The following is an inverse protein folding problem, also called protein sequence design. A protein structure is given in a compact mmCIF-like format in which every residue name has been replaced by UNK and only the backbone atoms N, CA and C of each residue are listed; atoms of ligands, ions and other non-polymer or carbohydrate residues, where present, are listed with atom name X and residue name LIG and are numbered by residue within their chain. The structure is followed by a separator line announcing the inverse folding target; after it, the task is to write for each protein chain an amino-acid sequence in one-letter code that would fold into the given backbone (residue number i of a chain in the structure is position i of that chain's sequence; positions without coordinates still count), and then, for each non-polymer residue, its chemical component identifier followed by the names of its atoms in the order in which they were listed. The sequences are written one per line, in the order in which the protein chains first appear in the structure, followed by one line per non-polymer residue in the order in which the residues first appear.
data_IF_028488384107
#
_entry.id   IF_028488384107
#
_cell.length_a   1.000
_cell.length_b   1.000
_cell.length_c   1.000
_cell.angle_alpha   90.00
_cell.angle_beta   90.00
_cell.angle_gamma   90.00
#
_symmetry.space_group_name_H-M   'P 1'
#
loop_
_entity.id
_entity.type
_entity.pdbx_description
1 polymer ?
#
# COMPACT_ATOMS: atom_id res chain seq x y z
N UNK A 1 32.33 10.71 -16.30
CA UNK A 1 31.18 11.39 -16.19
C UNK A 1 30.75 11.21 -14.84
N UNK A 2 30.49 12.42 -14.26
CA UNK A 2 30.07 12.67 -12.72
C UNK A 2 28.98 12.35 -12.58
N UNK A 3 27.71 11.10 -11.76
CA UNK A 3 26.50 11.29 -12.19
C UNK A 3 26.06 12.15 -10.65
N UNK A 4 24.87 12.41 -11.28
CA UNK A 4 24.44 14.05 -10.96
C UNK A 4 23.56 13.23 -9.44
N UNK A 5 22.90 13.84 -8.41
CA UNK A 5 21.82 14.15 -7.64
C UNK A 5 21.20 15.11 -7.54
N UNK A 6 19.97 15.03 -7.20
CA UNK A 6 19.40 16.41 -6.94
C UNK A 6 18.72 16.31 -5.52
N UNK A 7 18.61 16.82 -4.49
CA UNK A 7 18.27 17.15 -3.23
C UNK A 7 16.82 17.55 -2.93
N UNK A 8 16.19 16.26 -2.71
CA UNK A 8 14.66 15.76 -2.49
C UNK A 8 13.86 17.48 -1.64
N UNK A 9 15.17 17.75 -0.94
CA UNK A 9 14.42 18.82 -0.26
C UNK A 9 14.90 20.32 -0.70
N UNK A 10 15.94 20.91 -1.42
CA UNK A 10 16.05 21.97 -2.22
C UNK A 10 16.65 22.09 -3.74
N UNK A 11 15.94 21.15 -4.44
CA UNK A 11 16.38 20.77 -5.56
C UNK A 11 17.72 21.06 -5.96
N UNK A 12 18.44 21.24 -4.86
CA UNK A 12 19.85 21.50 -5.96
C UNK A 12 20.69 20.69 -6.41
N UNK A 13 21.66 20.96 -7.27
CA UNK A 13 22.52 19.76 -8.11
C UNK A 13 23.90 19.31 -7.03
N UNK A 14 23.80 17.97 -6.92
CA UNK A 14 24.90 17.22 -5.93
C UNK A 14 25.20 16.25 -7.09
N UNK A 15 26.28 16.06 -6.57
CA UNK A 15 27.34 14.68 -7.05
C UNK A 15 26.72 13.85 -6.54
N UNK A 16 26.42 12.68 -6.93
CA UNK A 16 26.09 10.93 -6.42
C UNK A 16 27.42 10.75 -5.11
N UNK A 17 28.59 11.95 -5.02
CA UNK A 17 29.72 10.75 -4.19
C UNK A 17 28.99 11.34 -2.40
N UNK A 18 28.22 12.35 -2.60
CA UNK A 18 27.84 13.17 -1.71
C UNK A 18 26.81 13.11 -0.59
N UNK A 19 26.86 11.84 0.42
CA UNK A 19 25.72 11.58 1.11
C UNK A 19 24.74 12.54 1.50
N UNK A 20 25.45 14.02 1.78
CA UNK A 20 24.50 15.02 2.48
C UNK A 20 24.44 16.37 1.23
N UNK A 21 23.37 17.20 1.04
CA UNK A 21 22.64 17.92 0.39
C UNK A 21 24.02 19.22 0.76
N UNK A 22 24.44 19.90 -0.69
CA UNK A 22 25.50 20.86 -0.66
C UNK A 22 25.10 22.19 0.10
N UNK A 23 23.62 22.11 0.26
CA UNK A 23 22.89 23.32 0.19
C UNK A 23 21.98 23.83 1.56
N UNK A 24 21.57 22.71 1.70
CA UNK A 24 20.73 23.11 3.23
C UNK A 24 21.29 21.12 3.90
N UNK A 25 22.35 20.50 3.93
CA UNK A 25 23.18 19.35 4.00
C UNK A 25 21.70 18.52 4.63
N UNK A 26 20.67 18.04 3.90
CA UNK A 26 19.61 17.09 4.52
C UNK A 26 20.24 15.81 3.49
N UNK A 27 20.11 14.87 3.86
CA UNK A 27 20.53 13.57 3.48
C UNK A 27 20.03 13.20 2.12
N UNK A 28 20.44 12.82 0.92
CA UNK A 28 20.09 12.63 -0.22
C UNK A 28 20.00 11.29 -0.41
N UNK A 29 18.55 11.59 -0.41
CA UNK A 29 17.83 10.06 -0.41
C UNK A 29 17.73 9.69 -1.86
N UNK A 30 18.52 8.59 -2.61
CA UNK A 30 19.00 8.28 -3.85
C UNK A 30 17.75 7.36 -4.68
N UNK A 31 16.63 7.81 -4.94
CA UNK A 31 15.58 6.89 -5.49
C UNK A 31 15.12 7.56 -6.71
N UNK A 32 15.60 9.14 -7.35
CA UNK A 32 14.99 9.60 -8.34
C UNK A 32 15.79 9.89 -9.43
N UNK A 33 16.63 9.70 -9.74
CA UNK A 33 18.14 9.15 -11.13
C UNK A 33 17.60 8.20 -11.66
N UNK A 34 16.36 7.71 -12.12
CA UNK A 34 16.27 6.76 -12.87
C UNK A 34 15.60 6.94 -13.97
N UNK A 35 15.98 6.38 -14.81
CA UNK A 35 15.77 6.59 -16.95
C UNK A 35 15.41 5.72 -17.23
N UNK A 36 15.30 4.61 -16.38
CA UNK A 36 14.53 2.96 -16.98
C UNK A 36 13.16 2.85 -16.82
N UNK A 37 12.30 2.67 -17.49
CA UNK A 37 10.71 2.21 -17.02
C UNK A 37 10.77 0.62 -17.91
N UNK A 38 9.57 -0.13 -17.07
CA UNK A 38 9.43 -1.12 -17.24
C UNK A 38 7.80 -0.74 -18.07
N UNK A 39 7.92 -1.31 -19.43
CA UNK A 39 6.58 -1.00 -20.16
C UNK A 39 6.02 -1.84 -20.53
N UNK A 40 6.12 -3.21 -20.68
CA UNK A 40 5.83 -4.47 -21.43
C UNK A 40 6.16 -5.68 -20.59
N UNK A 41 6.18 -6.77 -20.57
CA UNK A 41 6.25 -8.23 -19.93
C UNK A 41 7.48 -8.70 -20.32
N UNK A 42 8.05 -8.55 -21.24
CA UNK A 42 9.26 -9.06 -21.77
C UNK A 42 10.06 -8.05 -21.13
N UNK A 43 10.33 -6.56 -20.62
CA UNK A 43 10.96 -5.73 -20.12
C UNK A 43 10.95 -6.25 -18.67
N UNK A 44 9.79 -6.65 -17.84
CA UNK A 44 9.33 -6.93 -16.67
C UNK A 44 10.01 -8.49 -16.33
N UNK A 45 9.72 -8.88 -16.83
CA UNK A 45 10.59 -10.89 -16.52
C UNK A 45 11.79 -10.91 -17.94
N UNK A 46 13.09 -10.84 -16.87
CA UNK A 46 14.36 -10.38 -17.48
C UNK A 46 15.27 -11.13 -16.34
N UNK A 47 15.99 -11.85 -16.77
CA UNK A 47 16.86 -12.58 -15.88
C UNK A 47 17.70 -11.42 -14.94
N UNK A 48 18.10 -10.23 -15.36
CA UNK A 48 18.60 -9.37 -14.48
C UNK A 48 17.22 -9.46 -13.47
N UNK A 49 15.71 -8.77 -13.64
CA UNK A 49 15.31 -8.35 -12.83
C UNK A 49 14.63 -9.46 -11.65
N UNK A 50 15.06 -11.00 -12.23
CA UNK A 50 15.02 -12.02 -11.42
C UNK A 50 16.79 -11.82 -10.09
N UNK A 51 17.64 -11.77 -10.61
CA UNK A 51 18.96 -11.54 -9.99
C UNK A 51 18.72 -10.24 -9.26
N UNK A 52 18.02 -9.32 -9.42
CA UNK A 52 17.99 -7.93 -8.53
C UNK A 52 17.09 -8.74 -7.46
N UNK A 53 16.22 -8.97 -7.68
CA UNK A 53 15.26 -10.15 -6.55
C UNK A 53 15.95 -10.76 -5.48
N UNK A 54 16.77 -11.84 -6.24
CA UNK A 54 17.79 -12.83 -5.21
C UNK A 54 18.52 -12.19 -4.51
N UNK A 55 19.30 -11.31 -5.32
CA UNK A 55 20.55 -10.84 -4.64
C UNK A 55 20.69 -9.41 -3.95
N UNK A 56 19.83 -8.45 -3.93
CA UNK A 56 19.77 -7.35 -3.44
C UNK A 56 19.35 -7.64 -2.43
N UNK A 57 19.89 -7.42 -0.95
CA UNK A 57 19.07 -6.85 0.36
C UNK A 57 18.43 -5.43 0.71
N UNK A 58 16.93 -5.94 0.68
CA UNK A 58 16.02 -5.04 1.50
C UNK A 58 16.55 -4.36 2.69
N UNK A 59 17.25 -3.52 3.42
CA UNK A 59 18.04 -2.90 4.52
C UNK A 59 16.90 -2.21 5.21
N UNK A 60 16.82 -2.00 6.41
CA UNK A 60 16.23 -1.68 7.53
C UNK A 60 16.09 -0.44 6.82
N UNK A 61 16.84 0.28 6.73
CA UNK A 61 16.89 1.78 6.60
C UNK A 61 16.39 2.36 5.10
N UNK A 62 16.52 1.39 4.46
CA UNK A 62 16.20 1.14 2.68
C UNK A 62 14.42 1.32 2.90
N UNK A 63 14.44 0.69 3.65
CA UNK A 63 12.74 0.41 3.74
C UNK A 63 11.94 1.49 4.43
N UNK A 64 12.84 2.14 5.23
CA UNK A 64 12.28 3.89 6.02
C UNK A 64 12.61 4.70 5.50
N UNK A 65 13.46 4.82 4.39
CA UNK A 65 13.55 5.59 3.29
C UNK A 65 12.22 5.14 1.91
N UNK A 66 11.21 4.15 2.11
CA UNK A 66 10.34 4.16 0.97
C UNK A 66 9.28 4.67 2.08
N UNK A 67 9.25 4.55 3.57
CA UNK A 67 7.66 4.84 4.27
C UNK A 67 7.69 6.28 4.36
N UNK A 68 9.10 6.67 4.05
CA UNK A 68 8.91 8.54 4.09
C UNK A 68 8.37 9.31 2.94
N UNK A 69 9.10 8.88 2.06
CA UNK A 69 8.54 9.05 0.79
C UNK A 69 7.18 8.55 0.43
N UNK A 70 6.72 7.71 0.69
CA UNK A 70 4.91 7.52 0.80
C UNK A 70 4.41 8.76 1.50
N UNK A 71 5.00 9.01 2.56
CA UNK A 71 4.43 10.01 3.72
C UNK A 71 4.45 11.51 3.28
N UNK A 72 6.38 11.94 2.68
CA UNK A 72 6.14 13.08 1.81
C UNK A 72 5.04 13.25 0.64
N UNK A 73 4.58 12.17 0.18
CA UNK A 73 3.72 12.38 -1.01
C UNK A 73 2.81 12.40 -0.54
N UNK A 74 2.25 11.85 0.38
CA UNK A 74 0.92 12.50 0.85
C UNK A 74 0.45 13.94 0.98
N UNK A 75 1.62 14.23 2.01
CA UNK A 75 1.93 15.43 2.53
C UNK A 75 1.83 16.85 1.30
N UNK A 76 2.71 16.40 0.56
CA UNK A 76 2.66 17.34 -0.76
C UNK A 76 1.39 17.37 -1.68
N UNK A 77 0.29 16.37 -1.67
CA UNK A 77 -0.87 15.92 -2.05
C UNK A 77 -2.43 16.40 -0.88
N UNK A 78 -2.31 16.56 -0.07
CA UNK A 78 -3.43 16.60 1.33
C UNK A 78 -3.69 17.85 0.50
N UNK A 79 -5.34 18.36 0.98
CA UNK A 79 -5.88 19.70 0.62
C UNK A 79 -6.74 19.39 1.58
N UNK A 80 -7.25 20.08 2.79
CA UNK A 80 -7.98 20.80 3.72
C UNK A 80 -8.92 21.36 3.46
N UNK A 81 -9.95 21.66 3.80
CA UNK A 81 -10.62 22.84 3.68
C UNK A 81 -11.40 23.13 4.79
N UNK A 82 -11.48 24.58 4.90
CA UNK A 82 -12.09 24.80 6.73
C UNK A 82 -13.13 24.07 6.56
N UNK A 83 -13.45 23.83 7.87
CA UNK A 83 -14.96 22.61 8.56
C UNK A 83 -15.30 21.63 7.97
N UNK A 84 -14.62 20.60 7.12
CA UNK A 84 -14.52 19.79 7.16
C UNK A 84 -15.15 18.67 8.17
N UNK A 85 -16.38 17.79 8.39
CA UNK A 85 -17.00 16.53 8.82
C UNK A 85 -15.20 15.54 8.86
N UNK A 86 -15.38 14.66 9.66
CA UNK A 86 -14.70 13.76 9.78
C UNK A 86 -14.48 12.68 8.35
N UNK A 87 -15.32 12.73 8.28
CA UNK A 87 -15.54 11.69 6.82
C UNK A 87 -14.86 12.39 5.85
N UNK A 88 -14.97 13.62 5.41
CA UNK A 88 -14.39 14.76 4.50
C UNK A 88 -12.73 14.70 5.26
N UNK A 89 -12.98 14.56 6.04
CA UNK A 89 -10.86 14.65 6.40
C UNK A 89 -10.76 13.16 6.29
N UNK A 90 -11.20 12.19 6.29
CA UNK A 90 -11.09 11.05 5.97
C UNK A 90 -10.43 10.64 4.34
N UNK A 91 -11.45 11.24 3.51
CA UNK A 91 -11.54 11.45 2.10
C UNK A 91 -10.69 11.97 1.65
N UNK A 92 -9.98 13.42 2.16
CA UNK A 92 -9.00 14.08 1.81
C UNK A 92 -7.69 13.15 2.06
N UNK A 93 -7.54 12.52 2.84
CA UNK A 93 -6.40 11.65 2.90
C UNK A 93 -5.98 10.62 2.08
N UNK A 94 -7.07 10.04 2.00
CA UNK A 94 -7.29 8.99 1.10
C UNK A 94 -6.82 9.34 -0.86
N UNK A 95 -7.36 10.75 -0.96
CA UNK A 95 -7.73 11.38 -2.25
C UNK A 95 -5.83 11.89 -1.92
N UNK A 96 -5.40 12.61 -1.06
CA UNK A 96 -3.92 12.70 -1.25
C UNK A 96 -3.16 11.44 -2.08
N UNK A 97 -3.74 9.83 -2.09
CA UNK A 97 -2.66 9.01 -2.56
C UNK A 97 -3.40 8.55 -3.74
N UNK A 98 -4.91 8.49 -3.74
CA UNK A 98 -5.25 7.91 -4.76
C UNK A 98 -6.98 8.36 -5.29
N UNK A 99 -7.42 8.05 -6.36
CA UNK A 99 -9.11 8.93 -6.33
C UNK A 99 -10.12 8.03 -5.48
N UNK A 100 -10.81 8.70 -4.49
CA UNK A 100 -12.01 8.53 -3.73
C UNK A 100 -13.23 9.14 -5.19
N UNK A 101 -14.41 7.52 -5.45
CA UNK A 101 -15.29 7.60 -6.22
C UNK A 101 -16.36 7.16 -5.14
N UNK A 102 -17.48 7.71 -5.12
CA UNK A 102 -18.87 7.60 -5.00
C UNK A 102 -19.72 6.59 -5.65
N UNK A 103 -20.34 5.74 -5.76
CA UNK A 103 -21.33 4.88 -5.83
C UNK A 103 -22.47 4.75 -5.41
N UNK A 104 -23.94 4.78 -5.70
CA UNK A 104 -24.78 4.83 -5.69
C UNK A 104 -26.06 3.54 -5.48
N UNK A 105 -25.27 2.46 -6.06
CA UNK A 105 -25.75 1.00 -5.88
C UNK A 105 -24.57 -0.05 -5.76
N UNK A 106 -24.87 -0.75 -4.68
CA UNK A 106 -24.11 -2.28 -4.71
C UNK A 106 -24.46 -3.15 -3.27
N UNK A 107 -24.16 -4.47 -3.29
CA UNK A 107 -24.45 -5.26 -2.19
C UNK A 107 -22.87 -4.89 -1.21
N UNK A 108 -21.93 -4.36 -1.77
CA UNK A 108 -20.67 -4.25 -1.40
C UNK A 108 -20.51 -2.67 -0.51
N UNK A 109 -19.67 -2.69 0.66
CA UNK A 109 -19.52 -1.66 1.40
C UNK A 109 -18.81 -0.35 0.68
N UNK A 110 -17.30 -1.33 -0.15
CA UNK A 110 -16.47 -0.58 -1.21
C UNK A 110 -15.63 -1.73 -2.12
N UNK A 111 -14.65 -0.82 -2.97
CA UNK A 111 -13.84 -1.89 -3.06
C UNK A 111 -12.54 -0.64 -3.71
N UNK A 112 -11.25 -1.17 -3.68
CA UNK A 112 -10.19 -1.03 -4.35
C UNK A 112 -9.68 -1.77 -5.37
N UNK A 113 -9.61 -1.00 -6.46
CA UNK A 113 -8.77 -1.41 -7.91
C UNK A 113 -8.68 -0.51 -8.40
N UNK A 114 -7.65 -0.62 -9.47
CA UNK A 114 -7.00 0.19 -10.04
C UNK A 114 -6.32 1.72 -9.81
N UNK A 115 -6.22 1.45 -8.75
CA UNK A 115 -5.77 2.98 -7.94
C UNK A 115 -7.29 3.72 -7.88
N UNK A 116 -7.99 3.20 -7.43
CA UNK A 116 -9.46 4.09 -7.57
C UNK A 116 -10.06 3.10 -5.79
N UNK A 117 -10.48 4.13 -5.08
CA UNK A 117 -11.36 3.68 -4.17
C UNK A 117 -13.11 3.95 -4.62
N UNK A 118 -13.67 2.67 -4.67
CA UNK A 118 -15.41 2.95 -4.50
C UNK A 118 -15.49 2.83 -3.27
N UNK A 119 -16.82 3.87 -3.22
CA UNK A 119 -17.40 3.92 -1.90
C UNK A 119 -18.72 3.91 -1.97
N UNK A 120 -19.17 3.55 -1.37
CA UNK A 120 -21.08 2.39 -1.35
C UNK A 120 -21.50 4.16 -0.22
N UNK A 121 -21.83 5.18 -1.44
CA UNK A 121 -22.81 6.33 -0.38
C UNK A 121 -24.03 6.31 0.64
N UNK A 122 -24.62 5.36 -0.07
CA UNK A 122 -26.48 4.69 0.85
C UNK A 122 -25.10 4.39 2.35
N UNK A 123 -24.27 4.28 2.54
CA UNK A 123 -24.17 3.84 4.19
C UNK A 123 -23.78 5.08 4.77
N UNK A 124 -23.77 5.00 6.27
CA UNK A 124 -23.92 5.91 6.92
C UNK A 124 -22.24 6.44 7.16
N UNK A 125 -21.73 7.73 7.34
CA UNK A 125 -20.91 8.00 7.45
C UNK A 125 -19.70 7.28 8.16
N UNK A 126 -20.33 6.85 9.18
CA UNK A 126 -19.31 6.16 9.88
C UNK A 126 -18.78 4.50 8.72
N UNK A 127 -19.68 3.81 8.50
CA UNK A 127 -19.02 2.89 7.87
C UNK A 127 -18.57 3.30 6.87
N UNK A 128 -18.52 4.12 6.05
CA UNK A 128 -17.92 5.19 4.80
C UNK A 128 -16.43 5.43 5.55
N UNK A 129 -16.28 5.92 6.51
CA UNK A 129 -14.70 6.49 7.00
C UNK A 129 -14.19 4.86 7.48
N UNK A 130 -14.91 3.44 7.74
CA UNK A 130 -14.12 2.67 7.78
C UNK A 130 -13.83 1.88 6.62
N UNK A 131 -14.65 1.81 5.53
CA UNK A 131 -14.59 1.23 4.07
C UNK A 131 -13.18 2.07 3.51
N UNK A 132 -13.55 3.67 3.72
CA UNK A 132 -11.95 4.62 3.02
C UNK A 132 -10.80 3.61 3.78
N UNK A 133 -10.66 3.97 4.84
CA UNK A 133 -9.11 3.04 5.79
C UNK A 133 -8.96 2.25 5.81
N UNK A 134 -9.64 0.45 5.11
CA UNK A 134 -9.41 -0.48 5.09
C UNK A 134 -9.26 -0.17 3.38
N UNK A 135 -9.59 0.51 2.42
CA UNK A 135 -9.40 0.25 1.04
C UNK A 135 -7.96 0.89 0.60
N UNK A 136 -7.99 2.17 1.94
CA UNK A 136 -7.03 3.00 1.26
C UNK A 136 -5.45 2.27 2.51
N UNK A 137 -5.81 1.32 3.45
CA UNK A 137 -4.97 0.34 3.77
C UNK A 137 -4.37 -0.33 2.49
N UNK A 138 -5.13 -1.06 1.96
CA UNK A 138 -4.66 -1.84 0.20
C UNK A 138 -4.22 -1.21 -0.58
N UNK A 139 -4.59 0.01 -0.40
CA UNK A 139 -3.39 0.98 -1.31
C UNK A 139 -2.22 1.38 -0.60
N UNK A 140 -1.86 1.81 0.04
CA UNK A 140 -0.94 2.06 0.36
C UNK A 140 -0.02 0.23 1.00
N UNK A 141 -0.25 -0.41 1.37
CA UNK A 141 0.04 -1.46 0.84
C UNK A 141 0.58 -1.94 -0.66
N UNK A 142 0.00 -1.86 -1.27
CA UNK A 142 0.76 -1.84 -2.74
C UNK A 142 1.65 -0.94 -2.76
N UNK A 143 1.23 0.36 -2.83
CA UNK A 143 2.60 1.51 -2.73
C UNK A 143 3.63 1.20 -2.08
N UNK A 144 3.62 0.52 -0.71
CA UNK A 144 4.94 0.21 -0.22
C UNK A 144 5.84 -1.03 -1.24
N UNK A 145 4.84 -2.48 -1.67
CA UNK A 145 5.49 -3.21 -2.54
C UNK A 145 5.83 -2.35 -3.78
N UNK A 146 5.44 -1.55 -3.95
CA UNK A 146 5.95 -0.83 -5.52
C UNK A 146 7.07 -0.08 -5.12
N UNK A 147 7.44 0.96 -4.37
CA UNK A 147 8.06 1.33 -3.92
C UNK A 147 9.88 0.80 -3.66
N UNK A 148 9.32 -0.47 -3.58
CA UNK A 148 10.48 -1.64 -3.22
C UNK A 148 10.79 -1.79 -4.29
N UNK A 149 9.55 -2.76 -4.88
CA UNK A 149 10.28 -3.43 -6.31
C UNK A 149 11.00 -2.26 -7.38
N UNK A 150 10.58 -0.66 -7.55
CA UNK A 150 11.42 0.13 -7.88
C UNK A 150 12.62 0.56 -7.48
N UNK A 151 12.55 0.36 -5.98
CA UNK A 151 14.11 0.52 -5.29
C UNK A 151 14.89 -0.86 -5.61
N UNK A 152 14.29 -2.10 -5.70
CA UNK A 152 15.33 -3.18 -5.83
C UNK A 152 15.37 -3.34 -7.65
N UNK A 153 15.18 -2.75 -8.53
CA UNK A 153 15.11 -2.90 -9.78
C UNK A 153 15.68 -1.62 -10.36
N UNK A 154 15.80 -1.07 -9.96
CA UNK A 154 15.92 0.74 -10.35
C UNK A 154 15.54 1.29 -11.58
N UNK A 155 14.05 0.90 -11.46
CA UNK A 155 12.78 1.42 -12.67
C UNK A 155 11.67 2.89 -12.11
N UNK A 156 11.77 3.56 -12.73
CA UNK A 156 10.39 4.44 -12.31
C UNK A 156 8.86 3.87 -12.16
N UNK A 157 8.09 4.03 -11.61
CA UNK A 157 6.56 3.39 -11.28
C UNK A 157 6.44 3.50 -13.05
N UNK A 158 5.06 2.79 -12.97
CA UNK A 158 4.78 2.70 -14.41
C UNK A 158 3.37 1.53 -14.66
N UNK A 159 2.36 1.68 -15.45
CA UNK A 159 1.24 0.81 -15.31
C UNK A 159 1.46 -0.79 -15.54
N UNK A 160 2.88 -1.21 -16.43
CA UNK A 160 3.40 -2.20 -15.95
C UNK A 160 3.71 -2.80 -14.75
N UNK A 161 4.26 -1.79 -13.73
CA UNK A 161 4.51 -2.29 -12.40
C UNK A 161 3.23 -2.12 -11.55
N UNK A 162 2.58 -1.24 -12.06
CA UNK A 162 0.84 -1.48 -10.96
C UNK A 162 0.20 -2.88 -11.10
N UNK A 163 0.26 -3.07 -13.22
CA UNK A 163 -0.17 -3.66 -13.33
C UNK A 163 0.26 -5.16 -12.43
N UNK A 164 1.74 -5.71 -12.54
CA UNK A 164 2.22 -6.31 -11.81
C UNK A 164 1.62 -6.21 -10.15
N UNK A 165 2.29 -5.77 -9.86
CA UNK A 165 1.67 -5.19 -8.30
C UNK A 165 0.33 -6.25 -7.73
N UNK A 166 -0.59 -5.67 -8.73
CA UNK A 166 -1.99 -6.07 -8.72
C UNK A 166 -2.27 -7.30 -8.70
N UNK A 167 -1.12 -7.75 -10.01
CA UNK A 167 -1.34 -9.59 -10.38
C UNK A 167 -1.22 -10.33 -9.19
N UNK A 168 -0.31 -9.74 -8.84
CA UNK A 168 0.45 -10.59 -7.22
C UNK A 168 -0.12 -10.50 -6.02
N UNK A 169 -0.51 -9.55 -6.05
CA UNK A 169 -1.86 -9.41 -4.51
C UNK A 169 -3.04 -10.62 -4.88
N UNK A 170 -3.13 -11.41 -6.11
CA UNK A 170 -4.35 -12.31 -6.11
C UNK A 170 -3.90 -13.84 -5.55
N UNK A 171 -2.29 -13.58 -5.38
CA UNK A 171 -2.00 -14.87 -4.99
C UNK A 171 -2.31 -15.03 -3.44
N UNK A 172 -2.66 -16.42 -2.96
CA UNK A 172 -3.42 -16.32 -1.50
C UNK A 172 -2.53 -16.04 -0.52
N UNK A 173 -1.36 -16.04 -0.50
CA UNK A 173 0.00 -15.90 0.45
C UNK A 173 -0.03 -13.79 0.70
N UNK A 174 -0.16 -13.02 -0.55
CA UNK A 174 0.14 -11.97 -0.42
C UNK A 174 -1.48 -11.07 0.08
N UNK A 175 -2.25 -12.12 -0.97
CA UNK A 175 -3.93 -11.33 -0.24
C UNK A 175 -4.04 -11.54 1.56
N UNK A 176 -3.78 -12.83 1.62
CA UNK A 176 -3.81 -12.81 3.45
C UNK A 176 -3.13 -11.77 4.28
N UNK A 177 -2.13 -11.68 3.85
CA UNK A 177 -1.19 -10.44 4.70
C UNK A 177 -1.70 -8.72 4.31
N UNK A 178 -2.10 -9.08 3.49
CA UNK A 178 -2.58 -7.42 2.99
C UNK A 178 -4.33 -7.49 3.61
N UNK A 179 -5.06 -8.41 3.87
CA UNK A 179 -6.36 -8.52 4.76
C UNK A 179 -5.85 -8.59 6.19
N UNK A 180 -5.02 -9.14 6.77
CA UNK A 180 -4.71 -9.29 8.17
C UNK A 180 -4.16 -7.40 8.47
N UNK A 181 -3.78 -6.88 7.15
CA UNK A 181 -2.54 -5.68 7.29
C UNK A 181 -3.88 -4.46 7.50
N UNK A 182 -4.90 -4.54 6.54
CA UNK A 182 -6.17 -3.92 6.69
C UNK A 182 -6.56 -4.06 8.30
N UNK A 183 -7.01 -4.70 8.43
CA UNK A 183 -7.84 -5.03 9.69
C UNK A 183 -7.11 -5.14 11.05
N UNK A 184 -5.88 -5.24 10.53
CA UNK A 184 -4.56 -4.86 12.10
C UNK A 184 -4.72 -3.21 12.18
N UNK A 185 -4.68 -2.35 10.63
CA UNK A 185 -4.90 -1.02 10.64
C UNK A 185 -6.31 -0.23 10.96
N UNK A 186 -7.32 -0.42 10.62
CA UNK A 186 -8.90 -0.74 11.25
C UNK A 186 -8.36 -0.53 12.57
N UNK A 187 -8.05 -1.64 13.69
CA UNK A 187 -7.81 -1.97 15.09
C UNK A 187 -7.52 -0.40 15.49
N UNK A 188 -6.23 0.26 14.92
CA UNK A 188 -5.63 1.40 15.30
C UNK A 188 -6.98 2.43 15.45
N UNK A 189 -8.06 2.94 14.76
CA UNK A 189 -8.42 4.39 14.12
C UNK A 189 -10.13 3.75 14.25
N UNK A 190 -10.50 2.60 14.43
CA UNK A 190 -11.86 2.23 14.63
C UNK A 190 -11.95 1.62 16.26
N UNK A 191 -13.24 1.34 16.70
CA UNK A 191 -14.11 0.81 17.55
C UNK A 191 -13.99 -0.35 17.78
N UNK A 192 -13.36 -1.29 18.68
CA UNK A 192 -12.69 -2.77 18.26
C UNK A 192 -14.24 -3.58 17.57
N UNK A 193 -15.48 -3.60 17.96
CA UNK A 193 -16.47 -4.01 17.58
C UNK A 193 -16.79 -3.39 16.08
N UNK A 194 -16.11 -2.88 15.52
CA UNK A 194 -16.24 -2.40 14.18
C UNK A 194 -14.87 -3.31 13.29
N UNK A 195 -14.12 -3.87 14.12
CA UNK A 195 -12.99 -4.69 12.96
C UNK A 195 -13.40 -6.03 12.84
N UNK A 196 -13.18 -5.89 11.95
CA UNK A 196 -13.25 -7.82 11.19
C UNK A 196 -12.70 -8.32 11.08
N UNK A 197 -12.03 -9.84 11.11
CA UNK A 197 -10.83 -10.39 10.37
C UNK A 197 -11.82 -11.10 9.11
N UNK A 198 -13.19 -10.72 8.65
CA UNK A 198 -13.85 -12.18 8.18
C UNK A 198 -12.99 -12.08 6.54
N UNK A 199 -12.04 -11.39 5.58
CA UNK A 199 -11.57 -11.75 4.78
C UNK A 199 -10.40 -12.37 5.18
N UNK A 200 -9.76 -12.30 6.08
CA UNK A 200 -8.53 -13.21 6.57
C UNK A 200 -8.77 -14.44 7.19
N UNK A 201 -9.88 -14.37 7.72
CA UNK A 201 -10.10 -16.15 8.33
C UNK A 201 -10.96 -16.48 6.62
N UNK A 202 -11.57 -16.59 6.24
CA UNK A 202 -12.25 -17.17 4.79
C UNK A 202 -10.72 -16.86 4.08
N UNK A 203 -9.71 -16.52 3.72
CA UNK A 203 -8.34 -17.00 3.38
C UNK A 203 -7.70 -18.23 3.80
N UNK A 204 -7.72 -17.74 5.33
CA UNK A 204 -6.94 -19.04 5.85
C UNK A 204 -7.79 -20.43 6.04
N UNK A 205 -8.71 -20.30 5.66
CA UNK A 205 -9.66 -21.22 4.90
C UNK A 205 -9.16 -22.11 3.98
N UNK A 206 -9.25 -21.45 2.69
CA UNK A 206 -8.81 -21.73 1.88
C UNK A 206 -7.49 -22.11 1.21
N UNK A 207 -6.50 -21.80 2.33
CA UNK A 207 -5.20 -21.94 2.50
C UNK A 207 -4.81 -23.36 3.61
N UNK A 208 -6.16 -24.04 3.72
CA UNK A 208 -6.55 -25.60 4.10
C UNK A 208 -5.56 -25.09 5.60
N UNK A 209 -5.48 -23.81 6.39
CA UNK A 209 -4.61 -23.51 7.91
C UNK A 209 -3.31 -24.14 7.52
N UNK A 210 -2.85 -23.85 6.31
CA UNK A 210 -1.45 -23.37 6.12
C UNK A 210 -0.42 -22.70 7.45
N UNK A 211 0.29 -23.32 8.23
CA UNK A 211 1.23 -22.73 9.67
C UNK A 211 1.95 -21.84 9.08
N UNK A 212 2.92 -22.18 8.02
CA UNK A 212 3.94 -21.38 7.89
C UNK A 212 3.73 -20.04 6.88
N UNK A 213 2.47 -20.49 6.00
CA UNK A 213 2.09 -19.56 5.21
C UNK A 213 1.24 -17.94 6.62
N UNK A 214 0.58 -18.33 7.39
CA UNK A 214 -0.01 -17.94 8.24
C UNK A 214 1.00 -16.97 8.90
N UNK A 215 2.34 -18.00 9.64
CA UNK A 215 3.11 -17.39 10.71
C UNK A 215 3.90 -16.05 9.89
N UNK A 216 3.85 -16.33 8.46
CA UNK A 216 4.94 -14.85 7.78
C UNK A 216 4.02 -14.35 7.24
N UNK A 217 2.92 -14.57 7.51
CA UNK A 217 1.66 -13.49 6.94
C UNK A 217 1.80 -12.82 7.83
N UNK A 218 1.62 -13.02 9.36
CA UNK A 218 1.70 -12.28 10.44
C UNK A 218 2.85 -11.54 10.74
N UNK A 219 3.82 -11.89 10.65
CA UNK A 219 5.32 -11.37 10.47
C UNK A 219 5.43 -10.62 9.64
N UNK A 220 5.18 -10.14 8.28
CA UNK A 220 5.08 -9.50 7.58
C UNK A 220 3.70 -8.15 7.78
N UNK A 221 2.96 -9.00 7.92
CA UNK A 221 1.37 -8.16 7.87
C UNK A 221 1.22 -7.08 9.07
N UNK A 222 1.95 -7.40 10.14
CA UNK A 222 2.12 -6.68 11.80
C UNK A 222 2.56 -5.70 11.27
N UNK A 223 4.21 -5.75 10.91
CA UNK A 223 5.52 -4.63 10.56
C UNK A 223 4.90 -3.74 9.15
N UNK A 224 4.00 -4.23 8.52
CA UNK A 224 3.53 -3.16 7.78
C UNK A 224 2.18 -2.30 7.64
N UNK A 225 1.83 -3.49 8.79
CA UNK A 225 0.36 -2.32 9.20
C UNK A 225 1.14 -1.63 10.44
N UNK A 226 2.07 -1.62 11.21
CA UNK A 226 2.43 -0.50 11.89
C UNK A 226 3.15 0.51 10.98
N UNK A 227 3.35 0.14 9.71
CA UNK A 227 4.28 1.19 8.39
C UNK A 227 3.24 1.73 7.98
N UNK A 228 2.08 0.77 8.21
CA UNK A 228 0.92 2.04 7.02
C UNK A 228 0.44 3.14 8.35
N UNK A 229 0.31 2.53 9.75
CA UNK A 229 -0.09 3.61 11.14
C UNK A 229 0.50 4.76 10.53
N UNK A 230 2.23 4.28 10.58
CA UNK A 230 3.35 5.40 10.74
C UNK A 230 2.48 6.69 9.61
N UNK A 231 2.49 5.95 8.56
CA UNK A 231 1.77 6.69 7.07
C UNK A 231 0.34 7.54 7.57
N UNK A 232 -0.53 7.11 8.20
CA UNK A 232 -1.71 7.46 8.78
C UNK A 232 -1.71 8.68 9.56
N UNK A 233 -0.88 8.37 10.87
CA UNK A 233 -0.34 9.17 11.80
C UNK A 233 0.02 10.49 11.68
N UNK A 234 0.25 10.86 10.24
CA UNK A 234 0.99 12.13 9.95
C UNK A 234 -0.35 12.91 9.24
N UNK A 235 -1.28 12.52 8.91
CA UNK A 235 -2.86 13.21 8.86
C UNK A 235 -3.57 12.71 9.68
N UNK A 236 -3.92 11.79 10.70
CA UNK A 236 -4.80 11.15 12.05
C UNK A 236 -4.72 12.05 12.96
N UNK A 237 -4.49 12.94 13.08
CA UNK A 237 -4.21 13.58 14.66
C UNK A 237 -5.24 13.05 15.97
N UNK A 238 -4.89 13.04 17.26
CA UNK A 238 -5.87 12.80 17.89
C UNK A 238 -7.42 13.11 17.82
N UNK A 239 -7.38 14.48 17.69
CA UNK A 239 -8.69 14.74 17.25
C UNK A 239 -9.40 14.51 16.68
N UNK A 240 -8.82 14.14 15.02
CA UNK A 240 -9.87 13.31 13.79
C UNK A 240 -9.93 11.69 14.52
N UNK A 241 -9.14 10.96 15.16
CA UNK A 241 -9.35 10.05 15.84
C UNK A 241 -10.65 9.71 16.73
N UNK A 242 -10.40 10.60 17.93
CA UNK A 242 -11.57 11.08 18.87
C UNK A 242 -13.05 11.59 17.65
N UNK A 243 -13.32 12.27 16.68
CA UNK A 243 -14.07 12.68 16.02
C UNK A 243 -14.80 11.18 15.44
N UNK A 244 -13.74 10.78 14.61
CA UNK A 244 -13.87 8.83 14.08
C UNK A 244 -14.38 8.36 14.99
N UNK A 245 -14.56 8.28 16.26
CA UNK A 245 -15.24 7.05 16.99
C UNK A 245 -16.62 8.03 17.64
N UNK A 246 -16.62 9.24 17.47
CA UNK A 246 -17.84 9.61 17.95
C UNK A 246 -18.69 9.63 16.87
N UNK A 247 -18.42 9.49 15.64
CA UNK A 247 -19.23 9.05 14.30
C UNK A 247 -19.91 7.97 14.54
N UNK A 248 -19.45 6.46 14.86
CA UNK A 248 -19.78 5.31 15.12
C UNK A 248 -20.72 5.10 16.27
N UNK A 249 -20.82 6.03 17.00
CA UNK A 249 -21.63 6.19 18.16
C UNK A 249 -22.89 7.41 17.54
N UNK A 250 -23.06 8.27 17.12
CA UNK A 250 -23.96 9.21 16.67
C UNK A 250 -24.47 8.28 15.52
N UNK A 251 -24.60 7.35 14.66
CA UNK A 251 -24.94 6.86 13.79
C UNK A 251 -25.40 5.29 13.95
N UNK A 252 -25.13 5.13 15.37
CA UNK A 252 -25.94 4.17 15.85
C UNK A 252 -25.62 2.77 15.11
N UNK A 253 -24.34 2.48 14.54
CA UNK A 253 -23.76 1.34 13.89
C UNK A 253 -23.96 0.16 14.06
N UNK A 254 -24.53 -0.79 13.61
CA UNK A 254 -24.10 -2.07 14.09
C UNK A 254 -23.20 -2.52 14.07
N UNK A 255 -22.43 -3.33 14.98
CA UNK A 255 -21.54 -3.78 15.64
C UNK A 255 -21.07 -4.94 14.43
N UNK A 256 -19.88 -5.27 13.87
CA UNK A 256 -19.45 -6.54 12.69
C UNK A 256 -18.22 -6.94 13.08
N UNK A 257 -17.97 -7.28 14.05
CA UNK A 257 -16.64 -7.30 14.64
C UNK A 257 -16.31 -8.93 14.29
N UNK A 258 -15.54 -9.66 13.89
CA UNK A 258 -14.73 -11.10 13.86
C UNK A 258 -13.70 -11.22 14.14
N UNK A 259 -13.34 -11.95 15.31
CA UNK A 259 -12.12 -12.03 15.58
C UNK A 259 -11.35 -12.97 14.82
N UNK A 260 -9.89 -12.65 14.78
CA UNK A 260 -9.03 -13.31 14.27
C UNK A 260 -9.53 -14.94 14.16
N UNK A 261 -9.27 -16.09 13.55
CA UNK A 261 -9.68 -17.41 13.50
C UNK A 261 -8.43 -18.12 14.00
N UNK A 262 -6.85 -17.39 14.11
CA UNK A 262 -5.67 -18.12 15.10
C UNK A 262 -5.09 -16.93 15.60
N UNK A 263 -4.65 -17.79 16.40
CA UNK A 263 -3.67 -16.66 17.80
C UNK A 263 -2.22 -16.64 16.68
N UNK A 264 -1.68 -14.99 16.83
CA UNK A 264 -0.87 -14.49 16.32
C UNK A 264 0.13 -14.20 17.51
N UNK A 265 1.10 -14.85 17.34
CA UNK A 265 2.16 -15.51 18.21
C UNK A 265 3.33 -14.32 17.82
N UNK A 266 3.40 -14.02 16.73
CA UNK A 266 4.81 -13.26 16.16
C UNK A 266 4.58 -12.00 16.85
N UNK A 267 6.57 -11.94 17.12
CA UNK A 267 6.88 -10.74 17.50
C UNK A 267 7.56 -10.21 16.72
N UNK A 268 7.10 -8.58 16.74
CA UNK A 268 7.49 -7.86 15.62
C UNK A 268 8.90 -7.61 15.44
N UNK A 269 9.46 -8.09 13.86
CA UNK A 269 10.89 -8.31 14.02
C UNK A 269 11.10 -7.53 12.19
N UNK A 270 11.36 -6.37 12.17
CA UNK A 270 11.36 -6.13 10.95
C UNK A 270 12.25 -6.60 9.88
N UNK A 271 13.38 -7.56 10.70
CA UNK A 271 14.57 -8.12 9.52
C UNK A 271 13.88 -9.32 8.78
N UNK A 272 13.48 -9.61 9.86
CA UNK A 272 12.51 -10.85 9.44
C UNK A 272 11.52 -10.73 8.05
N UNK A 273 10.71 -9.50 8.30
CA UNK A 273 9.84 -8.91 7.37
C UNK A 273 10.32 -8.40 6.32
N UNK A 274 11.74 -8.38 5.60
CA UNK A 274 12.28 -7.95 4.69
C UNK A 274 12.48 -9.12 4.34
N UNK A 275 12.64 -10.10 5.20
CA UNK A 275 13.52 -11.50 4.49
C UNK A 275 12.41 -12.32 3.94
N UNK A 276 11.18 -12.33 4.71
CA UNK A 276 9.64 -12.92 4.01
C UNK A 276 8.96 -12.22 3.10
N UNK A 277 9.49 -10.75 3.10
CA UNK A 277 8.81 -10.16 2.19
C UNK A 277 9.35 -9.92 0.81
N UNK A 278 10.95 -9.87 0.88
CA UNK A 278 11.80 -10.67 -0.45
C UNK A 278 11.05 -11.76 -1.37
N UNK A 279 11.04 -12.91 -0.43
CA UNK A 279 11.11 -14.60 -0.15
C UNK A 279 9.83 -14.64 -1.62
N UNK A 280 8.73 -13.84 -0.55
CA UNK A 280 7.55 -14.16 -1.00
C UNK A 280 7.34 -13.22 -2.70
N UNK A 281 8.21 -12.25 -2.74
CA UNK A 281 8.47 -11.26 -3.95
C UNK A 281 8.68 -11.81 -5.39
N UNK A 282 10.28 -13.00 -4.55
CA UNK A 282 10.85 -13.62 -5.73
C UNK A 282 9.59 -14.71 -5.89
N UNK A 283 9.28 -15.70 -4.96
CA UNK A 283 8.28 -16.46 -5.36
C UNK A 283 6.89 -15.92 -6.20
N UNK A 284 6.13 -14.50 -5.69
CA UNK A 284 5.38 -14.42 -7.00
C UNK A 284 5.94 -13.93 -8.48
N UNK A 285 7.22 -13.60 -8.79
CA UNK A 285 7.39 -13.53 -9.45
C UNK A 285 8.01 -14.34 -10.53
N UNK A 286 8.09 -15.28 -10.19
CA UNK A 286 7.76 -16.62 -10.66
C UNK A 286 6.76 -17.18 -11.00
N UNK A 287 5.76 -17.23 -10.19
CA UNK A 287 4.60 -17.72 -10.46
C UNK A 287 3.88 -16.84 -11.62
N UNK A 288 4.23 -15.52 -11.62
CA UNK A 288 3.53 -14.80 -12.51
C UNK A 288 4.50 -14.22 -13.89
N UNK A 289 5.55 -15.39 -13.90
CA UNK A 289 6.21 -15.38 -14.98
C UNK A 289 5.88 -16.52 -15.89
N UNK A 290 4.27 -16.74 -16.06
CA UNK A 290 3.50 -17.98 -16.65
C UNK A 290 2.45 -17.20 -17.96
N UNK A 291 2.55 -17.96 -19.05
CA UNK A 291 1.49 -17.73 -19.98
C UNK A 291 0.25 -17.05 -19.79
N UNK A 292 -0.35 -17.92 -18.65
CA UNK A 292 -1.68 -17.56 -18.14
C UNK A 292 -1.61 -16.46 -17.78
N UNK A 293 -0.94 -16.36 -16.48
CA UNK A 293 -0.78 -14.84 -15.79
C UNK A 293 -0.37 -13.22 -16.50
N UNK A 294 0.26 -13.95 -17.79
CA UNK A 294 0.80 -12.74 -18.66
C UNK A 294 -0.71 -12.07 -19.60
N UNK A 295 -1.71 -12.72 -19.87
CA UNK A 295 -2.97 -12.16 -20.23
C UNK A 295 -3.44 -11.60 -19.28
N UNK A 296 -3.64 -11.82 -18.34
CA UNK A 296 -3.89 -11.45 -16.78
C UNK A 296 -3.08 -9.95 -16.10
N UNK A 297 -1.84 -10.08 -16.71
CA UNK A 297 -0.85 -8.74 -16.28
C UNK A 297 -1.13 -7.66 -17.37
N UNK A 298 -1.52 -8.20 -18.72
CA UNK A 298 -1.84 -7.16 -19.78
C UNK A 298 -3.20 -6.69 -19.95
N UNK A 299 -4.08 -7.42 -19.26
CA UNK A 299 -5.67 -7.03 -19.02
C UNK A 299 -5.68 -5.99 -17.32
N UNK A 300 -4.83 -6.09 -16.83
CA UNK A 300 -4.84 -5.29 -15.74
C UNK A 300 -4.31 -3.83 -16.22
N UNK A 301 -2.85 -3.77 -16.98
CA UNK A 301 -2.22 -2.65 -17.80
C UNK A 301 -3.56 -1.94 -18.37
N UNK A 302 -4.37 -2.39 -19.28
CA UNK A 302 -5.27 -1.73 -19.86
C UNK A 302 -6.36 -0.92 -18.89
N UNK A 303 -6.40 -2.00 -18.23
CA UNK A 303 -7.02 -1.53 -16.75
C UNK A 303 -6.64 0.17 -16.16
N UNK A 304 -5.26 0.00 -15.71
CA UNK A 304 -4.59 1.22 -14.94
C UNK A 304 -4.75 1.99 -16.49
N UNK A 305 -4.13 2.15 -17.16
CA UNK A 305 -4.08 2.84 -18.34
C UNK A 305 -5.47 3.68 -18.64
N UNK A 306 -6.63 3.30 -18.43
CA UNK A 306 -8.08 3.96 -19.06
C UNK A 306 -8.09 4.38 -17.50
N UNK A 307 -7.79 3.62 -16.26
CA UNK A 307 -7.91 4.53 -15.13
C UNK A 307 -7.06 6.04 -15.15
N UNK A 308 -5.61 5.58 -15.50
CA UNK A 308 -5.27 7.11 -15.25
C UNK A 308 -5.32 7.91 -17.05
N UNK A 309 -6.23 7.69 -18.01
CA UNK A 309 -6.69 8.64 -18.91
C UNK A 309 -8.04 9.31 -18.39
N UNK A 310 -8.96 8.40 -17.17
CA UNK A 310 -9.79 9.29 -17.02
C UNK A 310 -9.76 10.20 -16.15
N UNK A 311 -8.01 10.14 -15.13
CA UNK A 311 -7.48 10.98 -14.20
C UNK A 311 -7.28 12.42 -14.40
N UNK A 312 -6.24 12.34 -15.79
CA UNK A 312 -5.65 13.42 -16.67
C UNK A 312 -6.67 14.58 -17.29
N UNK A 313 -8.15 14.05 -17.60
CA UNK A 313 -9.48 14.55 -18.35
C UNK A 313 -10.04 15.90 -17.55
N UNK A 314 -9.84 15.48 -15.96
CA UNK A 314 -10.25 17.08 -15.17
C UNK A 314 -9.37 17.34 -14.74
#
# INVERSE_FOLDING_TARGET
MTKTIYCSNCGTKNNTQQTHCKNCEEYLHNFKEETRQINNITELFTEKHYHNLTDKILTIEAYEVIIENIITTGENKIIYKKNMSPLERITAIAEAYTKVIYKNKGNNYGEYAYNILCIDQQFDPAIQIATILHELTHHLFNEIIKEILMYIWNVKKTTMLDSFVQTILTIPSLLLISEYCASSTEKTYLPEQYVSYSSFNNICEQINYDKTIILRGFIIGKSMSESIIKILDSFIDKTLYEEIKQEFKKNKTKPIAKTICTQDTSINNPILRNVYLMNILITSYELSNDKEVHKKLNKNKEYFEKSYAKILKK
#
